data_IF_718919764170
#
_entry.id   IF_718919764170
#
_cell.length_a   1.000
_cell.length_b   1.000
_cell.length_c   1.000
_cell.angle_alpha   90.00
_cell.angle_beta   90.00
_cell.angle_gamma   90.00
#
_symmetry.space_group_name_H-M   'P 1'
#
loop_
_entity.id
_entity.type
_entity.pdbx_description
1 polymer ?
#
# COMPACT_ATOMS: atom_id res chain seq x y z
N UNK A 1 -8.50 29.01 -27.95
CA UNK A 1 -9.33 28.64 -27.21
C UNK A 1 -10.01 29.97 -27.47
N UNK A 2 -11.27 30.37 -28.21
CA UNK A 2 -12.24 31.36 -27.91
C UNK A 2 -12.18 31.79 -26.41
N UNK A 3 -11.82 33.16 -26.19
CA UNK A 3 -11.97 33.68 -24.49
C UNK A 3 -13.76 34.00 -23.99
N UNK A 4 -14.78 33.72 -24.69
CA UNK A 4 -15.65 33.40 -24.65
C UNK A 4 -16.31 32.52 -23.93
N UNK A 5 -15.65 31.17 -24.96
CA UNK A 5 -16.05 30.21 -24.46
C UNK A 5 -15.55 29.61 -23.18
N UNK A 6 -14.27 29.56 -22.66
CA UNK A 6 -13.66 28.94 -21.81
C UNK A 6 -14.45 29.76 -20.25
N UNK A 7 -14.83 30.69 -20.28
CA UNK A 7 -15.47 31.96 -19.52
C UNK A 7 -16.78 31.22 -18.94
N UNK A 8 -17.62 30.63 -20.02
CA UNK A 8 -19.15 30.00 -20.26
C UNK A 8 -19.04 28.77 -19.51
N UNK A 9 -17.60 27.96 -20.12
CA UNK A 9 -17.70 26.54 -18.81
C UNK A 9 -17.26 26.68 -18.16
N UNK A 10 -15.99 27.43 -17.26
CA UNK A 10 -15.70 27.74 -15.86
C UNK A 10 -16.95 28.11 -15.33
N UNK A 11 -17.68 29.35 -15.45
CA UNK A 11 -18.71 29.74 -15.28
C UNK A 11 -19.70 28.77 -14.45
N UNK A 12 -20.31 28.05 -15.37
CA UNK A 12 -21.10 26.55 -15.95
C UNK A 12 -20.86 25.43 -14.88
N UNK A 13 -19.53 25.37 -14.81
CA UNK A 13 -18.72 24.37 -13.68
C UNK A 13 -18.51 25.11 -12.22
N UNK A 14 -18.44 26.10 -12.14
CA UNK A 14 -18.82 27.06 -10.74
C UNK A 14 -20.10 27.25 -10.38
N UNK A 15 -21.06 27.36 -10.81
CA UNK A 15 -22.58 26.94 -10.79
C UNK A 15 -23.09 25.65 -10.60
N UNK A 16 -22.67 24.69 -11.20
CA UNK A 16 -22.61 23.18 -10.68
C UNK A 16 -22.35 23.34 -9.03
N UNK A 17 -20.63 23.18 -9.21
CA UNK A 17 -20.12 23.32 -7.94
C UNK A 17 -20.69 23.98 -6.62
N UNK A 18 -21.26 25.22 -6.89
CA UNK A 18 -21.93 25.87 -5.91
C UNK A 18 -23.02 25.33 -5.56
N UNK A 19 -23.82 24.95 -6.27
CA UNK A 19 -25.47 23.83 -6.29
C UNK A 19 -24.75 22.80 -5.54
N UNK A 20 -24.25 22.58 -5.82
CA UNK A 20 -23.63 21.29 -4.80
C UNK A 20 -23.16 21.45 -3.78
N UNK A 21 -22.52 22.15 -3.67
CA UNK A 21 -21.51 22.79 -2.16
C UNK A 21 -23.07 23.41 -1.26
N UNK A 22 -24.17 23.82 -1.49
CA UNK A 22 -25.10 24.23 -1.21
C UNK A 22 -26.17 23.16 -0.81
N UNK A 23 -25.86 22.25 -1.39
CA UNK A 23 -27.09 20.82 -1.26
C UNK A 23 -26.49 19.92 -0.13
N UNK A 24 -24.94 19.87 -0.19
CA UNK A 24 -23.83 19.67 1.09
C UNK A 24 -24.95 20.03 2.61
N UNK A 25 -24.71 21.66 2.39
CA UNK A 25 -24.59 22.51 3.60
C UNK A 25 -26.28 22.31 3.81
N UNK A 26 -27.30 22.58 3.24
CA UNK A 26 -28.57 22.13 3.67
C UNK A 26 -29.01 20.81 4.04
N UNK A 27 -27.99 19.27 3.83
CA UNK A 27 -28.54 18.17 3.43
C UNK A 27 -28.03 17.60 4.84
N UNK A 28 -26.52 18.33 4.73
CA UNK A 28 -25.56 17.49 5.55
C UNK A 28 -24.91 16.32 4.62
N UNK A 29 -25.22 15.84 3.36
CA UNK A 29 -25.21 14.86 2.79
C UNK A 29 -24.29 15.39 1.65
N UNK A 30 -22.78 14.38 2.32
CA UNK A 30 -21.92 14.81 1.27
C UNK A 30 -22.05 13.95 -0.30
N UNK A 31 -22.31 14.46 -0.90
CA UNK A 31 -23.35 14.08 -2.13
C UNK A 31 -21.75 14.25 -3.28
N UNK A 32 -20.98 15.10 -3.28
CA UNK A 32 -19.24 14.86 -3.79
C UNK A 32 -18.64 13.69 -3.87
N UNK A 33 -18.75 13.01 -2.60
CA UNK A 33 -18.07 12.13 -2.02
C UNK A 33 -18.31 10.79 -2.58
N UNK A 34 -20.19 10.98 -2.80
CA UNK A 34 -20.91 9.84 -3.34
C UNK A 34 -20.71 9.27 -5.11
N UNK A 35 -20.64 10.98 -5.29
CA UNK A 35 -20.43 10.36 -7.34
C UNK A 35 -19.10 10.36 -7.15
N UNK A 36 -17.78 10.41 -6.51
CA UNK A 36 -16.45 10.19 -6.64
C UNK A 36 -16.49 8.53 -6.18
N UNK A 37 -16.48 8.17 -5.38
CA UNK A 37 -17.44 6.66 -4.95
C UNK A 37 -17.80 5.81 -5.93
N UNK A 38 -19.23 6.25 -6.58
CA UNK A 38 -19.82 5.39 -8.04
C UNK A 38 -18.00 5.89 -8.79
N UNK A 39 -17.61 6.96 -9.31
CA UNK A 39 -16.59 7.23 -10.95
C UNK A 39 -15.69 6.38 -10.44
N UNK A 40 -14.96 6.09 -9.35
CA UNK A 40 -14.06 5.78 -9.04
C UNK A 40 -14.32 3.79 -9.15
N UNK A 41 -15.28 3.75 -8.70
CA UNK A 41 -15.69 2.06 -9.04
C UNK A 41 -15.86 1.90 -10.31
N UNK A 42 -16.69 2.56 -11.16
CA UNK A 42 -16.95 2.60 -12.75
C UNK A 42 -15.27 2.57 -13.71
N UNK A 43 -14.98 2.99 -12.78
CA UNK A 43 -13.16 3.38 -13.30
C UNK A 43 -12.38 2.08 -13.39
N UNK A 44 -12.55 1.15 -12.15
CA UNK A 44 -12.08 0.34 -11.64
C UNK A 44 -12.90 -0.77 -12.76
N UNK A 45 -13.54 -1.51 -12.95
CA UNK A 45 -14.76 -1.92 -13.47
C UNK A 45 -14.39 -1.55 -14.92
N UNK A 46 -13.94 -0.78 -15.18
CA UNK A 46 -13.68 -0.56 -17.10
C UNK A 46 -12.78 -1.08 -17.10
N UNK A 47 -11.82 -1.22 -16.45
CA UNK A 47 -10.24 -1.26 -16.82
C UNK A 47 -10.08 -2.66 -16.41
N UNK A 48 -11.22 -3.41 -15.29
CA UNK A 48 -11.41 -4.87 -14.77
C UNK A 48 -12.02 -5.63 -16.45
N UNK A 49 -13.15 -4.94 -16.98
CA UNK A 49 -13.31 -5.29 -18.36
C UNK A 49 -12.24 -5.35 -19.41
N UNK A 50 -11.72 -4.57 -19.71
CA UNK A 50 -10.72 -4.48 -20.48
C UNK A 50 -9.64 -5.65 -20.20
N UNK A 51 -9.16 -5.91 -18.67
CA UNK A 51 -8.69 -7.39 -18.71
C UNK A 51 -9.16 -8.34 -18.82
N UNK A 52 -10.13 -8.30 -18.61
CA UNK A 52 -11.14 -9.99 -18.99
C UNK A 52 -11.66 -10.04 -20.60
N UNK A 53 -11.86 -9.03 -21.08
CA UNK A 53 -11.70 -9.36 -22.60
C UNK A 53 -10.45 -9.73 -23.27
N UNK A 54 -9.40 -9.35 -22.86
CA UNK A 54 -8.08 -9.67 -23.30
C UNK A 54 -7.13 -9.85 -22.18
N UNK A 55 -7.01 -11.56 -21.73
CA UNK A 55 -5.97 -11.67 -20.52
C UNK A 55 -4.58 -11.42 -20.84
N UNK A 56 -4.11 -10.66 -22.34
CA UNK A 56 -3.16 -10.36 -22.24
C UNK A 56 -2.63 -8.86 -22.00
N UNK A 57 -4.16 -8.15 -21.74
CA UNK A 57 -3.78 -6.88 -20.88
C UNK A 57 -3.73 -7.04 -19.38
N UNK A 58 -3.06 -7.76 -18.56
CA UNK A 58 -2.83 -8.24 -17.22
C UNK A 58 -2.64 -6.90 -16.32
N UNK A 59 -2.07 -5.57 -17.00
CA UNK A 59 -1.56 -4.47 -16.56
C UNK A 59 -2.65 -3.70 -16.14
N UNK A 60 -4.34 -4.07 -17.21
CA UNK A 60 -5.52 -3.52 -16.15
C UNK A 60 -5.75 -4.16 -14.76
N UNK A 61 -5.09 -5.58 -14.50
CA UNK A 61 -5.68 -5.57 -13.02
C UNK A 61 -5.04 -4.36 -12.42
N UNK A 62 -4.06 -3.57 -12.14
CA UNK A 62 -3.10 -3.03 -11.08
C UNK A 62 -4.62 -1.84 -11.28
N UNK A 63 -4.81 -0.31 -12.11
CA UNK A 63 -5.48 0.46 -11.99
C UNK A 63 -7.19 -0.26 -11.53
N UNK A 64 -7.34 -1.17 -12.55
CA UNK A 64 -8.87 -1.94 -12.12
C UNK A 64 -9.08 -2.09 -10.71
N UNK A 65 -8.47 -2.51 -10.02
CA UNK A 65 -8.48 -3.01 -8.57
C UNK A 65 -7.95 -2.02 -7.33
N UNK A 66 -6.88 -1.38 -8.18
CA UNK A 66 -6.94 0.38 -7.27
C UNK A 66 -7.71 0.95 -6.71
N UNK A 67 -8.36 1.38 -8.37
CA UNK A 67 -9.86 2.07 -8.53
C UNK A 67 -11.03 2.21 -7.95
N UNK A 68 -11.29 0.30 -7.43
CA UNK A 68 -12.12 -0.34 -6.45
C UNK A 68 -11.77 -0.16 -5.33
N UNK A 69 -10.77 -0.20 -4.83
CA UNK A 69 -10.32 0.00 -3.43
C UNK A 69 -10.31 1.63 -3.02
N UNK A 70 -10.06 2.58 -3.93
CA UNK A 70 -10.15 3.83 -4.07
C UNK A 70 -11.80 4.12 -3.47
N UNK A 71 -12.61 3.77 -4.51
CA UNK A 71 -13.96 3.81 -4.73
C UNK A 71 -14.76 3.35 -3.56
N UNK A 72 -14.12 2.04 -2.89
CA UNK A 72 -14.72 1.28 -1.99
C UNK A 72 -14.36 2.14 -0.46
N UNK A 73 -13.13 3.11 -0.79
CA UNK A 73 -12.68 3.27 1.12
C UNK A 73 -14.12 4.74 0.53
N UNK A 74 -13.68 5.42 -0.46
CA UNK A 74 -14.60 6.94 -0.51
C UNK A 74 -16.30 6.51 0.01
N UNK A 75 -16.75 5.12 -0.74
CA UNK A 75 -17.80 4.74 -0.35
C UNK A 75 -18.38 4.82 0.54
N UNK A 76 -16.80 3.74 1.63
CA UNK A 76 -16.82 3.71 3.28
C UNK A 76 -17.17 4.70 4.12
N UNK A 77 -16.38 5.80 3.97
CA UNK A 77 -16.30 6.97 4.86
C UNK A 77 -17.47 7.68 4.45
N UNK A 78 -18.14 8.09 3.66
CA UNK A 78 -19.84 8.21 3.60
C UNK A 78 -20.87 7.81 4.18
N UNK A 79 -20.59 6.37 3.91
CA UNK A 79 -21.77 5.28 4.85
C UNK A 79 -21.31 5.45 6.42
N UNK A 80 -19.97 4.84 6.55
CA UNK A 80 -19.15 4.38 7.66
C UNK A 80 -17.73 5.21 8.33
N UNK A 81 -18.48 6.27 8.34
CA UNK A 81 -16.52 7.39 8.28
C UNK A 81 -15.72 6.87 9.56
N UNK A 82 -16.51 6.68 10.88
CA UNK A 82 -15.59 5.65 11.85
C UNK A 82 -14.70 4.49 11.37
N UNK A 83 -15.18 3.64 10.35
CA UNK A 83 -14.92 2.30 9.83
C UNK A 83 -13.89 2.67 8.63
N UNK A 84 -14.09 3.92 8.07
CA UNK A 84 -12.87 4.27 6.89
C UNK A 84 -11.93 4.88 7.81
N UNK A 85 -12.01 5.53 8.79
CA UNK A 85 -10.58 6.23 9.38
C UNK A 85 -9.89 4.79 10.21
N UNK A 86 -10.64 3.70 10.41
CA UNK A 86 -9.77 2.87 11.32
C UNK A 86 -9.26 1.83 10.11
N UNK A 87 -10.09 1.29 8.83
CA UNK A 87 -9.87 0.74 8.05
C UNK A 87 -9.46 1.08 5.93
N UNK A 88 -10.12 2.09 6.12
CA UNK A 88 -9.68 2.59 4.86
C UNK A 88 -8.56 2.57 4.41
N UNK A 89 -7.25 2.77 4.62
CA UNK A 89 -5.90 2.04 4.37
C UNK A 89 -5.79 0.93 4.12
N UNK A 90 -6.60 -0.10 4.56
CA UNK A 90 -6.27 -1.35 4.66
C UNK A 90 -7.25 -1.76 3.09
N UNK A 91 -8.20 -1.17 2.89
CA UNK A 91 -9.47 -1.53 1.92
C UNK A 91 -8.32 -1.05 0.26
N UNK A 92 -7.52 0.25 0.30
CA UNK A 92 -6.97 0.65 -0.89
C UNK A 92 -6.04 -0.44 -0.83
N UNK A 93 -4.80 -0.76 0.07
CA UNK A 93 -4.10 -1.59 -0.04
C UNK A 93 -4.42 -2.58 0.07
N UNK A 94 -5.21 -3.59 0.18
CA UNK A 94 -5.88 -5.18 -0.19
C UNK A 94 -6.35 -4.84 -1.91
N UNK A 95 -6.79 -3.77 -1.87
CA UNK A 95 -7.32 -3.28 -3.81
C UNK A 95 -6.24 -3.68 -4.71
N UNK A 96 -4.76 -3.06 -4.23
CA UNK A 96 -3.68 -2.91 -4.77
C UNK A 96 -3.16 -4.85 -4.48
N UNK A 97 -2.86 -5.32 -3.62
CA UNK A 97 -2.90 -6.58 -3.03
C UNK A 97 -3.47 -7.25 -3.56
N UNK A 98 -4.80 -7.93 -3.86
CA UNK A 98 -5.29 -8.69 -4.86
C UNK A 98 -5.20 -8.46 -6.33
N UNK A 99 -4.94 -6.65 -6.97
CA UNK A 99 -4.51 -6.38 -8.54
C UNK A 99 -2.88 -7.36 -8.94
N UNK A 100 -2.46 -8.00 -7.66
CA UNK A 100 -1.05 -8.33 -8.05
C UNK A 100 -1.53 -10.27 -7.67
N UNK A 101 -2.46 -9.83 -6.86
CA UNK A 101 -2.66 -11.81 -7.05
C UNK A 101 -2.90 -11.83 -8.29
N UNK A 102 -4.24 -11.58 -8.92
CA UNK A 102 -4.77 -11.92 -10.29
C UNK A 102 -3.65 -11.65 -11.18
N UNK A 103 -2.88 -10.47 -11.56
CA UNK A 103 -1.92 -10.32 -11.95
C UNK A 103 -0.57 -12.20 -12.10
N UNK A 104 -0.35 -12.55 -11.05
CA UNK A 104 0.31 -13.66 -10.80
C UNK A 104 -0.92 -14.81 -11.21
N UNK A 105 -2.25 -15.11 -10.95
CA UNK A 105 -3.06 -15.80 -11.52
C UNK A 105 -2.93 -16.04 -12.79
N UNK A 106 -3.28 -14.69 -13.54
CA UNK A 106 -2.93 -14.54 -14.86
C UNK A 106 -2.20 -15.20 -15.59
N UNK A 107 -0.55 -14.98 -15.19
CA UNK A 107 0.44 -15.54 -15.91
C UNK A 107 1.27 -15.75 -14.60
N UNK A 108 0.95 -17.47 -14.17
CA UNK A 108 2.64 -17.54 -13.60
C UNK A 108 3.95 -17.23 -13.68
N UNK A 109 4.24 -17.29 -15.26
CA UNK A 109 5.71 -16.42 -15.25
C UNK A 109 5.85 -15.07 -14.82
N UNK A 110 5.12 -14.36 -14.53
CA UNK A 110 4.93 -12.75 -13.58
C UNK A 110 5.07 -12.92 -11.48
N UNK A 111 5.84 -14.36 -11.70
CA UNK A 111 6.62 -14.35 -10.34
C UNK A 111 7.04 -13.64 -9.28
N UNK A 112 7.08 -12.14 -10.34
CA UNK A 112 7.68 -11.18 -9.62
C UNK A 112 6.40 -10.58 -8.77
N UNK A 113 5.01 -10.75 -9.08
CA UNK A 113 4.27 -10.29 -8.75
C UNK A 113 3.64 -10.79 -7.31
N UNK A 114 4.20 -11.54 -7.05
CA UNK A 114 4.19 -12.07 -5.42
C UNK A 114 4.92 -11.73 -4.46
N UNK A 115 6.13 -10.58 -5.31
CA UNK A 115 6.57 -9.76 -4.00
C UNK A 115 5.36 -8.63 -3.57
N UNK A 116 4.94 -8.00 -4.47
CA UNK A 116 4.56 -6.08 -4.34
C UNK A 116 2.73 -7.07 -3.40
N UNK A 117 2.29 -7.75 -3.93
CA UNK A 117 0.85 -8.52 -3.21
C UNK A 117 1.51 -9.07 -1.52
N UNK A 118 2.35 -9.88 -1.50
CA UNK A 118 2.84 -10.10 0.01
C UNK A 118 3.22 -8.76 0.86
N UNK A 119 3.78 -7.70 -0.19
CA UNK A 119 4.16 -6.35 0.80
C UNK A 119 2.57 -5.85 1.09
N UNK A 120 1.73 -5.83 -0.02
CA UNK A 120 0.22 -5.28 0.51
C UNK A 120 -0.33 -5.83 1.25
N UNK A 121 -0.59 -7.06 1.36
CA UNK A 121 -1.18 -8.21 2.33
C UNK A 121 -0.42 -7.86 3.50
N UNK A 122 0.73 -7.91 3.80
CA UNK A 122 1.37 -7.70 5.10
C UNK A 122 1.20 -6.23 5.61
N UNK A 123 1.24 -4.98 4.88
CA UNK A 123 0.58 -4.08 5.45
C UNK A 123 -0.92 -3.93 5.61
N UNK A 124 -2.09 -4.84 4.92
CA UNK A 124 -3.00 -4.97 5.42
C UNK A 124 -3.23 -5.34 6.97
N UNK A 125 -2.40 -6.58 7.01
CA UNK A 125 -2.39 -7.18 8.19
C UNK A 125 -1.83 -6.53 9.61
N UNK A 126 -0.91 -5.76 8.90
CA UNK A 126 -0.79 -4.69 10.08
C UNK A 126 -1.80 -3.75 10.77
N UNK A 127 -1.93 -3.21 9.62
CA UNK A 127 -3.00 -2.28 9.56
C UNK A 127 -4.05 -2.30 10.74
N UNK A 128 -4.84 -3.90 10.32
CA UNK A 128 -6.00 -4.75 11.20
C UNK A 128 -5.87 -5.38 12.24
N UNK A 129 -4.51 -5.80 12.69
CA UNK A 129 -4.15 -6.33 13.95
C UNK A 129 -3.36 -5.52 14.71
N UNK A 130 -3.25 -3.73 14.11
CA UNK A 130 -2.67 -2.46 15.07
C UNK A 130 -3.32 -2.43 16.44
N UNK A 131 -4.26 -2.48 16.30
CA UNK A 131 -4.91 -2.51 17.63
C UNK A 131 -4.91 -3.48 18.31
N UNK A 132 -4.43 -4.80 18.28
CA UNK A 132 -4.55 -5.74 19.27
C UNK A 132 -2.83 -6.17 19.68
N UNK A 133 -2.24 -5.58 18.89
CA UNK A 133 -0.94 -6.41 19.21
C UNK A 133 -0.21 -5.11 20.00
N UNK A 134 0.87 -5.22 20.60
CA UNK A 134 1.99 -4.86 21.59
C UNK A 134 2.95 -4.36 20.28
N UNK A 135 3.55 -5.12 19.87
CA UNK A 135 4.55 -5.04 18.40
C UNK A 135 4.41 -5.16 17.25
N UNK A 136 3.57 -4.51 16.01
CA UNK A 136 2.70 -4.78 15.00
C UNK A 136 3.69 -4.23 13.82
N UNK A 137 4.96 -4.28 14.22
CA UNK A 137 6.13 -3.96 12.87
C UNK A 137 6.64 -5.90 12.65
N UNK A 138 6.33 -6.10 13.57
CA UNK A 138 6.98 -8.02 13.71
C UNK A 138 6.03 -8.70 12.26
N UNK A 139 4.69 -8.16 12.08
CA UNK A 139 3.77 -8.71 11.29
C UNK A 139 4.30 -8.11 10.05
N UNK A 140 4.37 -7.17 9.72
CA UNK A 140 5.20 -6.65 8.61
C UNK A 140 6.07 -7.46 8.31
N UNK A 141 6.91 -7.77 9.18
CA UNK A 141 8.72 -8.12 8.62
C UNK A 141 8.21 -9.98 8.75
N UNK A 142 7.65 -10.38 9.24
CA UNK A 142 7.30 -11.94 9.08
C UNK A 142 6.27 -12.08 8.12
N UNK A 143 5.27 -11.67 7.13
CA UNK A 143 4.81 -11.44 6.43
C UNK A 143 5.82 -11.25 4.69
N UNK A 144 6.71 -10.34 5.22
CA UNK A 144 7.51 -10.22 4.12
C UNK A 144 8.54 -11.81 3.95
N UNK A 145 9.37 -11.97 5.15
CA UNK A 145 9.47 -13.56 5.44
C UNK A 145 9.09 -14.21 4.99
N UNK A 146 7.65 -14.41 4.67
CA UNK A 146 6.93 -15.55 4.32
C UNK A 146 6.68 -15.35 2.51
N UNK A 147 5.96 -14.08 2.48
CA UNK A 147 6.29 -13.71 1.09
C UNK A 147 7.56 -14.37 0.05
N UNK A 148 8.54 -14.15 1.10
CA UNK A 148 10.33 -14.81 0.26
C UNK A 148 10.19 -16.01 0.49
N UNK A 149 9.43 -16.84 1.43
CA UNK A 149 9.54 -18.20 1.79
C UNK A 149 8.79 -18.80 0.80
N UNK A 150 7.65 -18.14 0.30
CA UNK A 150 6.81 -18.89 -0.80
C UNK A 150 7.54 -18.75 -1.59
N UNK A 151 7.87 -17.43 -1.91
CA UNK A 151 8.91 -17.35 -3.50
C UNK A 151 10.34 -18.55 -3.40
N UNK A 152 10.87 -18.40 -2.91
CA UNK A 152 11.66 -19.96 -2.75
C UNK A 152 10.89 -21.15 -2.59
N UNK A 153 9.61 -21.81 -2.55
CA UNK A 153 9.31 -22.99 -2.70
C UNK A 153 8.81 -22.92 -4.34
N UNK A 154 8.87 -21.70 -4.86
CA UNK A 154 8.41 -21.39 -6.47
C UNK A 154 9.54 -22.12 -7.65
N UNK A 155 9.03 -22.60 -8.72
CA UNK A 155 9.76 -22.80 -9.45
C UNK A 155 10.13 -20.97 -10.71
N UNK A 156 10.98 -20.36 -10.70
CA UNK A 156 11.03 -19.27 -11.57
C UNK A 156 11.94 -19.41 -12.85
N UNK A 157 12.71 -20.01 -12.61
CA UNK A 157 13.74 -20.08 -13.05
C UNK A 157 13.59 -21.03 -14.38
N UNK A 158 13.36 -20.69 -15.42
CA UNK A 158 12.71 -21.80 -16.62
C UNK A 158 11.84 -22.98 -15.96
N UNK A 159 11.45 -23.08 -14.82
CA UNK A 159 10.70 -24.30 -14.07
C UNK A 159 11.07 -25.24 -13.16
N UNK A 160 12.87 -23.96 -12.56
CA UNK A 160 13.41 -24.55 -11.26
C UNK A 160 13.58 -23.57 -10.52
N UNK A 161 13.46 -23.91 -9.25
CA UNK A 161 13.49 -23.68 -7.89
C UNK A 161 14.80 -22.50 -7.61
N UNK A 162 14.91 -21.53 -7.04
CA UNK A 162 16.60 -20.72 -7.29
C UNK A 162 16.30 -20.46 -5.43
N UNK A 163 17.48 -20.66 -5.20
CA UNK A 163 18.10 -20.74 -4.17
C UNK A 163 17.81 -18.67 -2.81
N UNK A 164 17.89 -17.52 -4.31
CA UNK A 164 18.42 -16.68 -4.24
C UNK A 164 17.66 -16.28 -2.67
N UNK A 165 16.08 -16.29 -2.86
CA UNK A 165 14.92 -15.85 -1.81
C UNK A 165 14.94 -16.12 -0.78
N UNK A 166 15.54 -17.10 -0.46
CA UNK A 166 16.23 -17.96 0.94
C UNK A 166 16.87 -16.82 1.55
N UNK A 167 17.52 -15.90 1.14
CA UNK A 167 18.75 -15.13 1.90
C UNK A 167 17.78 -14.08 2.33
N UNK A 168 16.56 -13.42 1.64
CA UNK A 168 16.02 -12.22 1.87
C UNK A 168 15.08 -12.77 3.23
N UNK A 169 14.24 -14.13 2.69
CA UNK A 169 13.41 -14.68 3.64
C UNK A 169 14.00 -14.50 5.56
N UNK A 170 15.14 -15.34 4.97
CA UNK A 170 16.38 -15.14 6.60
C UNK A 170 16.57 -13.91 7.24
N UNK A 171 17.01 -13.43 6.30
CA UNK A 171 17.60 -11.99 7.15
C UNK A 171 16.06 -10.77 7.31
N UNK A 172 14.81 -11.33 6.88
CA UNK A 172 13.61 -10.98 7.48
C UNK A 172 12.95 -11.08 8.37
N UNK A 173 12.99 -12.29 8.18
CA UNK A 173 12.24 -13.40 9.26
C UNK A 173 13.38 -12.80 11.10
N UNK A 174 14.97 -12.96 10.71
CA UNK A 174 16.46 -12.79 12.01
C UNK A 174 15.44 -10.68 12.08
N UNK A 175 15.02 -10.52 11.01
CA UNK A 175 14.69 -8.59 11.79
C UNK A 175 13.18 -8.63 12.72
N UNK A 176 12.63 -10.02 11.90
CA UNK A 176 11.35 -9.97 12.68
C UNK A 176 11.11 -10.55 14.06
N UNK A 177 12.41 -11.61 14.23
CA UNK A 177 12.72 -11.78 15.90
C UNK A 177 13.25 -10.97 16.53
N UNK A 178 14.10 -10.26 15.99
CA UNK A 178 14.86 -8.92 16.51
C UNK A 178 13.94 -8.27 17.12
N UNK A 179 13.24 -7.27 16.67
CA UNK A 179 11.90 -6.41 16.79
C UNK A 179 10.60 -6.83 17.56
N UNK A 180 10.70 -8.57 17.59
CA UNK A 180 9.86 -9.34 18.44
C UNK A 180 10.81 -9.19 20.07
N UNK A 181 11.47 -9.35 19.84
CA UNK A 181 12.63 -9.63 21.20
C UNK A 181 12.86 -7.75 21.38
N UNK A 182 12.77 -7.04 20.42
CA UNK A 182 12.68 -5.62 20.87
C UNK A 182 11.37 -4.98 21.51
N UNK A 183 10.80 -5.37 21.94
CA UNK A 183 9.42 -5.00 22.82
C UNK A 183 10.66 -5.06 24.53
N UNK A 184 11.55 -5.22 24.53
CA UNK A 184 11.82 -4.27 26.45
C UNK A 184 13.05 -3.68 25.60
N UNK A 185 13.14 -2.09 26.93
CA UNK A 185 14.01 -1.20 26.64
C UNK A 185 15.28 -1.25 25.67
N UNK A 186 15.55 -2.24 25.30
CA UNK A 186 17.34 -2.20 24.81
C UNK A 186 17.00 -1.41 23.44
N UNK A 187 16.19 -1.20 22.88
CA UNK A 187 16.29 -0.53 21.59
C UNK A 187 16.70 1.44 21.54
N UNK A 188 15.60 1.38 23.06
CA UNK A 188 16.16 3.05 23.75
C UNK A 188 17.65 2.79 24.21
N UNK A 189 18.78 2.13 24.08
CA UNK A 189 20.16 1.75 24.19
C UNK A 189 21.08 1.97 23.41
N UNK A 190 20.47 1.33 22.36
CA UNK A 190 21.39 0.63 21.32
C UNK A 190 21.57 2.06 20.50
N UNK A 191 20.85 2.76 20.12
CA UNK A 191 21.17 4.20 19.34
C UNK A 191 21.09 5.32 19.99
N UNK A 192 21.59 5.58 20.98
CA UNK A 192 22.41 6.14 22.01
C UNK A 192 23.68 5.16 22.01
N UNK A 193 24.37 4.32 21.98
CA UNK A 193 25.48 3.51 21.95
C UNK A 193 26.00 3.39 20.69
N UNK A 194 25.38 3.39 19.38
CA UNK A 194 25.67 3.96 18.08
C UNK A 194 26.17 5.28 18.07
N UNK A 195 25.46 5.93 18.44
CA UNK A 195 25.75 7.63 18.64
C UNK A 195 27.24 8.46 19.50
N UNK A 196 27.10 7.47 20.65
CA UNK A 196 28.01 7.86 21.30
C UNK A 196 29.70 6.79 20.54
N UNK A 197 29.46 6.04 19.93
CA UNK A 197 30.60 5.16 19.20
C UNK A 197 30.94 5.83 17.96
N UNK A 198 30.26 6.50 17.10
CA UNK A 198 30.31 6.97 16.31
C UNK A 198 30.93 8.35 16.59
N UNK A 199 30.73 9.04 17.51
CA UNK A 199 31.01 10.34 18.28
C UNK A 199 32.45 10.23 18.93
N UNK A 200 32.66 9.02 19.47
CA UNK A 200 34.22 9.06 19.68
C UNK A 200 35.21 8.19 18.49
N UNK A 201 34.79 7.86 17.77
CA UNK A 201 35.22 7.82 16.26
C UNK A 201 35.94 8.63 15.78
N UNK A 202 34.95 9.67 15.70
CA UNK A 202 35.11 11.23 14.93
C UNK A 202 36.50 11.90 15.72
N UNK A 203 35.97 11.86 17.02
CA UNK A 203 37.09 12.34 17.93
C UNK A 203 38.53 12.01 17.94
N UNK A 204 38.53 10.70 17.82
CA UNK A 204 40.30 10.34 17.50
C UNK A 204 40.30 9.84 16.85
N UNK A 205 39.46 10.38 15.46
CA UNK A 205 39.99 10.17 13.67
C UNK A 205 40.62 11.57 13.92
N UNK A 206 39.68 12.89 14.56
CA UNK A 206 40.39 14.02 14.32
C UNK A 206 41.62 14.94 14.92
N UNK A 207 41.68 13.80 16.30
CA UNK A 207 43.50 13.90 16.97
C UNK A 207 44.59 13.35 16.22
N UNK A 208 43.83 12.31 15.97
CA UNK A 208 45.33 11.80 14.72
C UNK A 208 45.93 12.30 13.29
N UNK A 209 44.76 13.45 12.90
CA UNK A 209 44.59 14.08 11.65
C UNK A 209 45.46 15.71 11.81
N UNK A 210 45.79 16.25 13.09
CA UNK A 210 46.55 17.25 13.87
C UNK A 210 47.94 16.81 14.57
N UNK A 211 48.22 15.77 14.58
CA UNK A 211 49.43 14.69 15.29
C UNK A 211 50.32 14.60 14.30
#
# INVERSE_FOLDING_TARGET
MNPMRWRILVGGLLILAGVFAMINAVTGIDLGGFVWAVLFVLGGLAFISVMASNRNHWWAAIPGFTLLGIGALIGLDQIAPRAAEQIGGALVLAGIGVSFLVVYLLNRSFWWAIIPMGVMFSLVALILLDPYLSEPAILFFLGLAATFGVLALLPIDNGKRTIWPVYPAGGLLLVALIVGIGASDWAGYIMPVIVIGIGLFLVLRSLRTHA
#
